data_IF_643009936103
#
_entry.id   IF_643009936103
#
_cell.length_a   1.000
_cell.length_b   1.000
_cell.length_c   1.000
_cell.angle_alpha   90.00
_cell.angle_beta   90.00
_cell.angle_gamma   90.00
#
_symmetry.space_group_name_H-M   'P 1'
#
loop_
_entity.id
_entity.type
_entity.pdbx_description
1 polymer ?
#
# COMPACT_ATOMS: atom_id res chain seq x y z
N UNK A 1 -3.92 -31.45 -29.65
CA UNK A 1 -3.62 -30.27 -28.39
C UNK A 1 -3.32 -28.83 -29.26
N UNK A 2 -4.18 -28.62 -30.51
CA UNK A 2 -3.75 -27.21 -30.62
C UNK A 2 -5.31 -26.48 -30.91
N UNK A 3 -6.62 -27.09 -30.77
CA UNK A 3 -7.76 -26.52 -30.70
C UNK A 3 -8.59 -25.71 -29.48
N UNK A 4 -7.49 -25.90 -28.37
CA UNK A 4 -7.42 -24.95 -27.49
C UNK A 4 -7.53 -23.48 -27.92
N UNK A 5 -6.35 -23.59 -28.80
CA UNK A 5 -6.21 -22.00 -29.30
C UNK A 5 -7.55 -21.79 -30.47
N UNK A 6 -8.06 -22.49 -30.72
CA UNK A 6 -9.81 -21.52 -31.26
C UNK A 6 -10.68 -21.81 -30.17
N UNK A 7 -10.73 -21.83 -29.22
CA UNK A 7 -11.50 -21.12 -28.30
C UNK A 7 -11.21 -19.80 -27.62
N UNK A 8 -9.28 -20.16 -27.23
CA UNK A 8 -8.99 -19.31 -26.58
C UNK A 8 -8.19 -18.39 -27.50
N UNK A 9 -8.48 -17.34 -27.53
CA UNK A 9 -8.08 -15.80 -28.24
C UNK A 9 -6.53 -15.87 -27.77
N UNK A 10 -5.58 -15.89 -28.05
CA UNK A 10 -3.93 -16.11 -27.67
C UNK A 10 -3.43 -15.11 -26.90
N UNK A 11 -4.43 -13.81 -27.41
CA UNK A 11 -4.18 -12.88 -26.67
C UNK A 11 -4.87 -12.51 -24.99
N UNK A 12 -5.93 -12.72 -25.05
CA UNK A 12 -7.01 -13.09 -24.34
C UNK A 12 -5.89 -13.82 -22.93
N UNK A 13 -5.47 -15.34 -23.31
CA UNK A 13 -5.14 -16.17 -22.42
C UNK A 13 -3.87 -15.50 -21.91
N UNK A 14 -2.87 -14.99 -22.70
CA UNK A 14 -1.96 -14.05 -21.85
C UNK A 14 -1.95 -12.85 -20.91
N UNK A 15 -3.22 -12.29 -21.92
CA UNK A 15 -3.17 -10.81 -20.67
C UNK A 15 -4.19 -11.24 -19.84
N UNK A 16 -5.47 -12.25 -19.84
CA UNK A 16 -5.77 -13.50 -18.62
C UNK A 16 -4.48 -13.45 -17.17
N UNK A 17 -3.62 -13.79 -17.77
CA UNK A 17 -2.63 -14.76 -16.84
C UNK A 17 -1.98 -13.58 -16.66
N UNK A 18 -1.50 -12.75 -17.73
CA UNK A 18 -0.66 -11.22 -16.76
C UNK A 18 -1.23 -10.28 -15.97
N UNK A 19 -2.95 -10.26 -16.52
CA UNK A 19 -3.31 -9.48 -15.58
C UNK A 19 -4.10 -10.17 -14.11
N UNK A 20 -4.46 -11.56 -14.14
CA UNK A 20 -4.64 -12.01 -13.34
C UNK A 20 -3.18 -11.84 -11.72
N UNK A 21 -1.77 -12.38 -12.31
CA UNK A 21 -0.91 -12.21 -11.84
C UNK A 21 -0.56 -10.90 -10.93
N UNK A 22 -0.88 -9.93 -12.05
CA UNK A 22 -0.60 -8.59 -11.75
C UNK A 22 -1.79 -7.85 -10.39
N UNK A 23 -2.80 -8.00 -10.65
CA UNK A 23 -3.80 -7.53 -9.54
C UNK A 23 -3.51 -8.36 -8.37
N UNK A 24 -3.46 -9.67 -8.73
CA UNK A 24 -2.91 -10.41 -7.10
C UNK A 24 -1.90 -9.68 -6.79
N UNK A 25 -1.07 -9.32 -7.16
CA UNK A 25 0.85 -8.90 -6.46
C UNK A 25 -0.18 -7.53 -6.31
N UNK A 26 -0.71 -6.81 -6.84
CA UNK A 26 -1.10 -5.29 -6.25
C UNK A 26 -1.62 -5.14 -4.99
N UNK A 27 -2.60 -6.36 -5.34
CA UNK A 27 -3.40 -6.71 -3.93
C UNK A 27 -2.78 -7.02 -2.78
N UNK A 28 -1.79 -8.31 -2.62
CA UNK A 28 -0.95 -8.83 -1.77
C UNK A 28 -0.15 -7.05 -0.90
N UNK A 29 0.48 -6.27 -1.84
CA UNK A 29 1.34 -4.69 -1.75
C UNK A 29 0.37 -3.92 -1.04
N UNK A 30 -0.79 -3.70 -1.43
CA UNK A 30 -1.88 -2.69 -1.03
C UNK A 30 -2.11 -3.04 0.68
N UNK A 31 -2.26 -4.58 0.90
CA UNK A 31 -2.44 -5.33 2.14
C UNK A 31 -1.13 -4.63 3.23
N UNK A 32 0.17 -5.09 2.46
CA UNK A 32 1.01 -4.93 3.19
C UNK A 32 1.48 -3.13 3.70
N UNK A 33 0.93 -2.50 2.63
CA UNK A 33 1.08 -1.23 2.55
C UNK A 33 -0.28 -0.54 3.18
N UNK A 34 -0.97 -0.93 3.26
CA UNK A 34 -2.37 -0.80 4.60
C UNK A 34 -2.05 -0.86 6.17
N UNK A 35 -1.36 -1.69 6.29
CA UNK A 35 -0.99 -2.23 7.68
C UNK A 35 -0.01 -1.59 8.46
N UNK A 36 -0.56 -0.76 9.26
CA UNK A 36 0.43 -0.04 10.60
C UNK A 36 1.74 -0.34 10.83
N UNK A 37 2.17 -1.84 10.62
CA UNK A 37 3.51 -2.35 10.96
C UNK A 37 4.51 -3.06 9.41
N UNK A 38 3.63 -2.68 8.42
CA UNK A 38 4.57 -3.41 7.03
C UNK A 38 4.61 -1.87 5.96
N UNK A 39 3.18 -0.85 6.71
CA UNK A 39 3.51 0.27 5.71
C UNK A 39 4.92 0.88 6.12
N UNK A 40 5.39 0.65 4.89
CA UNK A 40 6.87 0.74 4.98
C UNK A 40 7.10 2.21 4.05
N UNK A 41 5.96 3.47 4.24
CA UNK A 41 5.66 4.35 3.20
C UNK A 41 5.43 5.41 4.24
N UNK A 42 4.97 5.18 5.61
CA UNK A 42 4.66 5.83 6.52
C UNK A 42 6.00 5.85 7.67
N UNK A 43 6.69 5.19 7.25
CA UNK A 43 8.37 5.13 8.00
C UNK A 43 7.36 3.95 9.65
N UNK A 44 8.29 3.75 10.49
CA UNK A 44 8.44 3.61 11.70
C UNK A 44 7.01 3.91 12.32
N UNK A 45 5.85 3.51 12.82
CA UNK A 45 5.54 3.65 14.07
C UNK A 45 6.28 4.69 14.74
N UNK A 46 7.06 5.73 14.65
CA UNK A 46 7.22 6.66 15.96
C UNK A 46 5.89 7.20 15.79
N UNK A 47 5.57 6.64 17.44
CA UNK A 47 4.28 7.31 17.53
C UNK A 47 4.27 8.75 17.03
N UNK A 48 3.25 8.83 16.52
CA UNK A 48 2.80 10.09 16.68
C UNK A 48 2.76 11.54 17.36
N UNK A 49 3.94 11.79 17.46
CA UNK A 49 4.43 13.06 17.86
C UNK A 49 4.00 13.83 17.28
N UNK A 50 2.24 14.19 17.23
CA UNK A 50 1.60 15.32 17.05
C UNK A 50 2.65 16.56 17.72
N UNK A 51 3.03 16.78 16.91
CA UNK A 51 3.68 18.50 17.37
C UNK A 51 2.87 19.06 17.58
N UNK A 52 2.43 18.64 19.05
CA UNK A 52 1.59 19.80 20.13
C UNK A 52 3.31 20.94 20.95
N UNK A 53 4.11 21.11 20.06
CA UNK A 53 4.90 22.26 20.04
C UNK A 53 4.95 23.38 19.66
N UNK A 54 2.99 23.54 19.52
CA UNK A 54 3.16 24.63 18.78
C UNK A 54 1.43 25.65 19.74
N UNK A 55 1.26 25.20 21.21
CA UNK A 55 0.70 25.80 22.34
C UNK A 55 1.23 25.83 23.39
N UNK A 56 1.33 27.18 23.54
CA UNK A 56 1.49 28.01 24.22
C UNK A 56 2.71 28.25 25.14
N UNK A 57 3.36 29.41 24.74
CA UNK A 57 4.93 30.14 26.07
C UNK A 57 4.36 29.54 27.27
N UNK A 58 4.84 28.93 27.87
CA UNK A 58 4.70 29.18 29.84
C UNK A 58 5.34 30.57 29.95
N UNK A 59 4.13 31.46 30.01
CA UNK A 59 4.27 33.05 31.05
C UNK A 59 5.02 32.19 32.53
N UNK A 60 6.58 32.10 32.97
CA UNK A 60 6.76 32.04 34.61
C UNK A 60 6.84 34.03 34.62
N UNK A 61 5.54 34.36 35.32
CA UNK A 61 5.32 35.50 35.95
C UNK A 61 6.63 34.87 37.17
N UNK A 62 7.44 36.13 37.24
CA UNK A 62 8.16 36.44 38.40
C UNK A 62 7.45 37.65 38.53
N UNK A 63 7.04 37.80 39.83
CA UNK A 63 6.78 38.46 40.93
C UNK A 63 6.24 38.34 42.13
#
# INVERSE_FOLDING_TARGET
MWRVWKLFDPRRALVALFGFLFVLALVIHFILLSTERFNWLEGAAVASVSVEQAAAPPTHRLS
#
